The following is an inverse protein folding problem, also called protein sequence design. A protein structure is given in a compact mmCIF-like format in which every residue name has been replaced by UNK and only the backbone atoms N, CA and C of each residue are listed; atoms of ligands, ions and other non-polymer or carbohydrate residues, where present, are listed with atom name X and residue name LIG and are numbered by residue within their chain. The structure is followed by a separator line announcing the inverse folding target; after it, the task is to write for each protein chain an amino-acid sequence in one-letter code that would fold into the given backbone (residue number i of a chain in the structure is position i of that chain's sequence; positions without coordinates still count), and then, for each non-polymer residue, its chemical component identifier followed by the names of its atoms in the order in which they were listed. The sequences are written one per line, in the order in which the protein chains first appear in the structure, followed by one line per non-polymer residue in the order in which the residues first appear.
data_IF_854498845097
#
_entry.id   IF_854498845097
#
_cell.length_a   1.000
_cell.length_b   1.000
_cell.length_c   1.000
_cell.angle_alpha   90.00
_cell.angle_beta   90.00
_cell.angle_gamma   90.00
#
_symmetry.space_group_name_H-M   'P 1'
#
loop_
_entity.id
_entity.type
_entity.pdbx_description
1 polymer ?
#
# COMPACT_ATOMS: atom_id res chain seq x y z
N UNK A 1 17.70 -21.29 15.01
CA UNK A 1 17.87 -20.04 13.88
C UNK A 1 16.59 -20.23 13.64
N UNK A 2 15.60 -21.33 13.24
CA UNK A 2 14.29 -21.35 12.62
C UNK A 2 13.45 -20.50 13.85
N UNK A 3 13.18 -20.46 14.65
CA UNK A 3 12.66 -19.41 15.88
C UNK A 3 12.92 -18.17 15.54
N UNK A 4 13.87 -17.79 15.11
CA UNK A 4 14.46 -16.28 14.70
C UNK A 4 13.56 -15.44 13.75
N UNK A 5 14.08 -16.86 12.00
CA UNK A 5 13.90 -16.36 10.89
C UNK A 5 11.88 -16.41 11.03
N UNK A 6 11.05 -16.96 11.70
CA UNK A 6 9.73 -16.78 11.65
C UNK A 6 9.42 -15.61 12.95
N UNK A 7 10.38 -15.46 13.79
CA UNK A 7 9.87 -13.95 14.61
C UNK A 7 9.83 -12.65 13.69
N UNK A 8 11.52 -12.73 13.00
CA UNK A 8 11.34 -11.95 12.36
C UNK A 8 10.80 -11.50 11.03
N UNK A 9 10.20 -12.54 9.96
CA UNK A 9 8.91 -12.40 9.41
C UNK A 9 7.93 -12.39 9.90
N UNK A 10 7.16 -12.33 11.19
CA UNK A 10 5.82 -11.87 11.65
C UNK A 10 6.41 -10.87 12.37
N UNK A 11 7.23 -10.05 12.26
CA UNK A 11 7.85 -8.50 12.52
C UNK A 11 8.04 -7.70 11.01
N UNK A 12 8.34 -8.42 10.22
CA UNK A 12 8.35 -7.60 8.97
C UNK A 12 6.75 -7.93 8.26
N UNK A 13 5.73 -8.48 8.79
CA UNK A 13 4.58 -8.39 8.36
C UNK A 13 3.74 -7.85 9.32
N UNK A 14 4.46 -7.67 10.63
CA UNK A 14 3.18 -6.64 11.55
C UNK A 14 3.72 -4.85 11.41
N UNK A 15 4.69 -4.97 10.90
CA UNK A 15 5.69 -3.69 10.35
C UNK A 15 4.39 -3.46 8.86
N UNK A 16 4.58 -4.28 8.19
CA UNK A 16 3.98 -3.71 6.96
C UNK A 16 2.50 -3.71 7.15
N UNK A 17 1.91 -4.38 8.05
CA UNK A 17 0.25 -4.63 8.18
C UNK A 17 -0.02 -2.91 9.10
N UNK A 18 0.71 -2.36 9.96
CA UNK A 18 0.55 -0.64 10.78
C UNK A 18 0.90 0.04 9.44
N UNK A 19 1.84 -0.25 8.48
CA UNK A 19 2.04 0.78 7.41
C UNK A 19 0.67 0.98 6.22
N UNK A 20 0.25 -0.48 6.35
CA UNK A 20 -0.64 -0.26 5.29
C UNK A 20 -2.59 0.25 5.92
N UNK A 21 -2.18 -0.17 7.16
CA UNK A 21 -3.51 0.71 7.75
C UNK A 21 -3.22 2.31 8.00
N UNK A 22 -1.96 2.81 8.14
CA UNK A 22 -1.75 3.97 8.13
C UNK A 22 -1.96 4.83 6.99
N UNK A 23 -1.62 3.80 5.75
CA UNK A 23 -1.75 4.94 4.25
C UNK A 23 -3.74 4.77 3.97
N UNK A 24 -4.06 3.35 4.25
CA UNK A 24 -5.20 3.31 4.38
C UNK A 24 -6.09 4.39 4.83
N UNK A 25 -5.89 4.49 6.39
CA UNK A 25 -6.31 5.82 7.50
C UNK A 25 -6.24 6.93 6.69
N UNK A 26 -5.27 7.15 5.94
CA UNK A 26 -5.10 8.95 4.96
C UNK A 26 -5.45 8.84 3.99
N UNK A 27 -6.16 7.86 3.42
CA UNK A 27 -6.70 8.09 2.55
C UNK A 27 -8.34 8.08 2.47
N UNK A 28 -8.81 7.33 3.58
CA UNK A 28 -10.53 7.63 4.11
C UNK A 28 -10.72 8.97 4.53
N UNK A 29 -9.67 9.99 4.82
CA UNK A 29 -9.69 11.41 5.34
C UNK A 29 -10.48 12.15 4.20
N UNK A 30 -10.60 11.57 3.11
CA UNK A 30 -10.89 12.35 2.02
C UNK A 30 -9.74 13.62 1.16
N UNK A 31 -8.47 12.74 1.41
CA UNK A 31 -7.47 13.68 0.84
C UNK A 31 -7.41 14.32 -0.19
N UNK A 32 -8.42 13.93 -1.34
CA UNK A 32 -8.71 14.95 -2.60
C UNK A 32 -9.38 15.86 -2.10
N UNK A 33 -10.16 16.10 -1.35
CA UNK A 33 -10.63 17.64 -0.98
C UNK A 33 -10.18 18.17 0.22
N UNK A 34 -9.16 17.81 0.82
CA UNK A 34 -8.28 18.33 1.79
C UNK A 34 -6.88 18.76 1.57
N UNK A 35 -6.36 18.37 0.73
CA UNK A 35 -5.06 18.08 0.60
C UNK A 35 -4.32 18.13 -1.08
N UNK A 36 -5.34 17.35 -1.98
CA UNK A 36 -5.00 17.13 -2.92
C UNK A 36 -4.22 18.09 -4.10
N UNK A 37 -3.33 17.80 -4.75
CA UNK A 37 -2.80 19.08 -5.73
C UNK A 37 -3.46 18.82 -6.40
N UNK A 38 -3.91 20.00 -7.04
CA UNK A 38 -4.76 20.88 -8.04
C UNK A 38 -4.14 20.54 -9.26
N UNK A 39 -4.48 19.83 -9.91
CA UNK A 39 -3.88 20.12 -11.51
C UNK A 39 -4.01 21.48 -12.17
N UNK A 40 -3.11 21.57 -12.78
CA UNK A 40 -3.09 23.44 -13.52
C UNK A 40 -4.26 23.43 -14.27
N UNK A 41 -4.49 22.53 -15.33
CA UNK A 41 -5.90 21.70 -15.88
C UNK A 41 -7.26 22.08 -15.32
N UNK A 42 -7.19 21.91 -13.99
CA UNK A 42 -8.49 21.89 -13.33
C UNK A 42 -8.98 23.06 -12.70
N UNK A 43 -10.20 22.97 -12.78
CA UNK A 43 -11.13 24.56 -11.98
C UNK A 43 -10.96 24.22 -11.00
N UNK A 44 -10.15 25.03 -9.67
CA UNK A 44 -11.17 25.04 -8.57
C UNK A 44 -12.36 26.37 -8.92
N UNK A 45 -13.18 25.92 -8.49
CA UNK A 45 -14.82 26.63 -8.85
C UNK A 45 -14.55 27.12 -7.25
N UNK A 46 -15.28 28.36 -6.65
CA UNK A 46 -15.94 28.63 -5.11
C UNK A 46 -16.37 27.80 -4.32
N UNK A 47 -17.39 26.68 -5.12
CA UNK A 47 -18.44 26.08 -4.70
C UNK A 47 -17.53 24.95 -4.08
N UNK A 48 -16.17 24.48 -4.18
CA UNK A 48 -15.57 23.41 -4.09
C UNK A 48 -15.47 22.33 -5.54
N UNK A 49 -14.87 22.54 -6.44
CA UNK A 49 -15.13 21.60 -7.36
C UNK A 49 -15.26 20.12 -7.38
N UNK A 50 -16.22 19.22 -7.67
CA UNK A 50 -16.69 18.31 -7.54
C UNK A 50 -15.25 17.12 -7.94
N UNK A 51 -14.78 17.25 -7.04
CA UNK A 51 -13.44 15.93 -6.94
C UNK A 51 -14.09 14.92 -6.66
N UNK A 52 -13.81 13.81 -7.64
CA UNK A 52 -14.20 12.38 -7.06
C UNK A 52 -12.85 11.21 -6.71
N UNK A 53 -13.48 10.78 -5.68
CA UNK A 53 -12.30 10.38 -4.85
C UNK A 53 -12.15 8.70 -5.26
N UNK A 54 -11.33 8.50 -5.47
CA UNK A 54 -11.05 6.67 -5.81
C UNK A 54 -10.34 6.14 -5.03
N UNK A 55 -10.01 4.95 -4.12
CA UNK A 55 -9.15 4.19 -3.60
C UNK A 55 -8.49 3.49 -4.36
N UNK A 56 -6.82 3.66 -4.10
CA UNK A 56 -6.09 2.95 -5.18
C UNK A 56 -5.41 1.77 -3.87
N UNK A 57 -4.93 0.68 -4.65
CA UNK A 57 -3.95 -0.02 -3.67
C UNK A 57 -2.46 0.20 -4.60
N UNK A 58 -2.28 0.96 -5.66
CA UNK A 58 -1.11 1.19 -5.77
C UNK A 58 -0.87 2.35 -6.48
N UNK A 59 -0.13 3.19 -6.32
CA UNK A 59 -0.02 3.15 -4.87
C UNK A 59 -0.64 3.17 -3.48
N UNK A 60 -0.89 2.97 -2.68
CA UNK A 60 -1.71 2.91 -1.54
C UNK A 60 -2.26 4.36 -1.03
N UNK A 61 -3.73 4.41 -1.49
CA UNK A 61 -4.07 6.24 -1.06
C UNK A 61 -5.09 6.26 -2.12
N UNK A 62 -5.05 7.34 -2.51
CA UNK A 62 -6.20 8.00 -3.35
C UNK A 62 -6.19 8.39 -4.91
N UNK A 63 -6.87 7.97 -5.64
CA UNK A 63 -6.83 9.03 -6.95
C UNK A 63 -8.15 10.09 -7.27
N UNK A 64 -7.83 10.84 -6.95
CA UNK A 64 -8.62 12.75 -7.52
C UNK A 64 -9.26 12.91 -8.76
N UNK A 65 -9.61 12.56 -9.21
CA UNK A 65 -10.49 12.98 -10.66
C UNK A 65 -11.04 14.43 -10.46
N UNK A 66 -10.58 15.29 -11.21
CA UNK A 66 -10.89 16.89 -11.28
C UNK A 66 -11.32 16.90 -12.58
N UNK A 67 -12.85 18.29 -12.24
CA UNK A 67 -13.14 18.50 -13.54
C UNK A 67 -12.23 19.37 -14.14
N UNK A 68 -12.14 19.00 -15.38
CA UNK A 68 -11.01 20.35 -16.71
C UNK A 68 -11.60 21.49 -16.39
N UNK A 69 -10.63 22.85 -16.74
CA UNK A 69 -11.36 23.95 -16.67
C UNK A 69 -12.58 24.45 -17.98
N UNK A 70 -11.83 23.20 -19.19
CA UNK A 70 -12.96 23.95 -20.22
C UNK A 70 -13.85 23.13 -20.61
N UNK A 71 -14.56 22.05 -19.38
CA UNK A 71 -15.70 21.29 -18.91
C UNK A 71 -15.55 20.19 -19.98
N UNK A 72 -14.11 19.57 -20.50
CA UNK A 72 -14.06 18.74 -21.44
C UNK A 72 -13.91 17.54 -20.50
N UNK A 73 -14.32 17.24 -19.66
CA UNK A 73 -13.95 15.68 -18.55
C UNK A 73 -13.32 15.60 -17.47
N UNK A 74 -12.66 15.03 -16.97
CA UNK A 74 -11.19 14.75 -15.77
C UNK A 74 -10.46 14.99 -16.33
N UNK A 75 -9.45 15.92 -15.26
CA UNK A 75 -7.81 15.31 -14.47
C UNK A 75 -7.58 14.53 -13.45
N UNK A 76 -7.36 13.42 -14.01
CA UNK A 76 -6.64 12.80 -12.92
C UNK A 76 -5.21 13.34 -12.17
N UNK A 77 -5.23 13.04 -10.53
CA UNK A 77 -4.00 13.51 -9.45
C UNK A 77 -4.37 12.58 -8.66
N UNK A 78 -2.71 11.55 -8.20
CA UNK A 78 -2.65 10.56 -7.12
C UNK A 78 -2.30 11.47 -6.06
N UNK A 79 -2.84 10.80 -4.89
CA UNK A 79 -2.24 10.80 -3.09
C UNK A 79 -2.54 9.83 -2.60
N UNK A 80 -0.43 9.69 -2.81
CA UNK A 80 -0.32 8.10 -2.18
C UNK A 80 0.86 8.63 -2.82
N UNK A 81 2.11 7.94 -1.35
CA UNK A 81 3.46 7.73 -1.67
C UNK A 81 3.40 6.38 -2.26
N UNK A 82 4.68 6.34 -3.19
CA UNK A 82 5.19 5.33 -4.18
C UNK A 82 6.44 4.93 -3.20
N UNK A 83 6.83 5.35 -2.55
CA UNK A 83 8.36 4.74 -1.74
C UNK A 83 7.72 3.94 -0.49
N UNK A 84 6.77 4.86 0.40
CA UNK A 84 6.09 4.26 1.48
C UNK A 84 5.08 3.09 0.96
N UNK A 85 4.76 2.44 -0.09
CA UNK A 85 3.79 1.77 -0.90
C UNK A 85 4.96 0.59 -1.14
N UNK A 86 5.84 1.02 -1.79
CA UNK A 86 7.10 0.01 -2.27
C UNK A 86 7.46 -0.66 -1.10
N UNK A 87 7.99 0.11 0.08
CA UNK A 87 8.49 -0.11 1.91
C UNK A 87 7.43 -1.24 2.04
N UNK A 88 6.06 -0.88 2.22
CA UNK A 88 4.77 -2.11 2.72
C UNK A 88 4.65 -3.08 2.01
N UNK A 89 4.73 -3.04 0.54
CA UNK A 89 4.73 -4.34 0.00
C UNK A 89 6.07 -5.33 -0.17
N UNK A 90 7.24 -4.91 -0.17
CA UNK A 90 8.72 -5.30 0.17
C UNK A 90 9.08 -5.77 1.16
N UNK A 91 8.02 -5.10 2.68
CA UNK A 91 8.21 -5.99 4.28
C UNK A 91 7.47 -6.87 3.98
N UNK A 92 5.94 -6.83 3.51
CA UNK A 92 5.29 -7.92 3.13
C UNK A 92 5.70 -8.92 2.83
N UNK A 93 6.32 -8.99 1.52
CA UNK A 93 7.25 -9.86 0.76
C UNK A 93 8.16 -10.48 1.54
N UNK A 94 9.05 -9.94 2.06
CA UNK A 94 10.29 -10.53 2.79
C UNK A 94 9.81 -11.50 3.82
N UNK A 95 8.45 -10.62 4.84
CA UNK A 95 7.90 -11.67 5.80
C UNK A 95 7.59 -12.84 5.78
N UNK A 96 6.92 -12.51 4.61
CA UNK A 96 6.24 -14.19 3.86
C UNK A 96 7.49 -15.10 3.55
N UNK A 97 8.32 -14.60 2.92
CA UNK A 97 9.70 -15.01 2.61
C UNK A 97 10.39 -15.78 3.37
N UNK A 98 10.71 -15.20 4.76
CA UNK A 98 11.49 -15.21 6.17
C UNK A 98 10.47 -16.62 6.79
N UNK A 99 9.45 -16.64 6.53
CA UNK A 99 8.81 -17.66 7.15
C UNK A 99 8.28 -19.19 6.70
N UNK A 100 8.09 -18.75 5.01
CA UNK A 100 8.33 -20.10 4.02
C UNK A 100 9.54 -20.80 4.12
N UNK A 101 10.91 -20.35 4.36
CA UNK A 101 12.00 -20.76 4.19
C UNK A 101 12.40 -21.52 5.50
N UNK A 102 11.56 -21.06 6.58
CA UNK A 102 11.87 -21.47 7.77
C UNK A 102 11.16 -22.92 7.94
N UNK A 103 9.61 -23.24 7.63
CA UNK A 103 8.97 -23.91 7.37
C UNK A 103 9.54 -25.23 6.19
N UNK A 104 10.17 -24.83 4.66
CA UNK A 104 10.69 -25.72 3.96
C UNK A 104 12.00 -26.70 4.57
N UNK A 105 12.90 -26.05 5.75
CA UNK A 105 14.09 -26.28 6.03
C UNK A 105 13.59 -27.72 7.33
N UNK A 106 12.34 -27.14 7.94
CA UNK A 106 11.74 -28.38 8.66
C UNK A 106 11.41 -29.46 8.09
N UNK A 107 10.57 -29.38 6.85
CA UNK A 107 10.15 -30.62 6.17
C UNK A 107 11.00 -31.49 5.73
N UNK A 108 12.04 -30.87 5.43
CA UNK A 108 13.43 -31.28 4.67
C UNK A 108 13.76 -32.59 5.51
N UNK A 109 14.18 -31.70 6.93
CA UNK A 109 14.47 -32.94 8.37
C UNK A 109 14.34 -33.71 8.47
N UNK A 110 12.60 -33.77 8.81
CA UNK A 110 11.62 -35.24 9.05
C UNK A 110 11.61 -36.10 7.47
N UNK A 111 11.85 -35.34 6.50
CA UNK A 111 12.23 -36.32 4.88
C UNK A 111 13.20 -37.49 5.17
N UNK A 112 14.64 -36.62 6.04
CA UNK A 112 15.48 -37.32 5.93
C UNK A 112 15.64 -38.38 7.38
N UNK A 113 15.06 -37.89 8.24
CA UNK A 113 15.21 -38.39 9.26
C UNK A 113 14.13 -40.15 9.17
N UNK A 114 13.19 -39.67 8.29
CA UNK A 114 12.51 -40.92 7.54
C UNK A 114 12.75 -42.29 6.57
N UNK A 115 13.74 -42.10 6.02
CA UNK A 115 14.65 -42.15 5.06
C UNK A 115 16.09 -43.40 5.32
N UNK A 116 16.78 -42.89 6.76
CA UNK A 116 17.68 -43.73 6.99
C UNK A 116 17.13 -44.63 8.23
#
# INVERSE_FOLDING_TARGET
MKGALIAFGAALLAIAGLFAVLQAGYAWKNPCSRYGPVPAEARPTDAGGSVHETRTWWPIGSVCEWMRADGTGTVRSQVGDDALTLTTYGLAVAGVVSIAVSGTAARRREQRASRG
#
